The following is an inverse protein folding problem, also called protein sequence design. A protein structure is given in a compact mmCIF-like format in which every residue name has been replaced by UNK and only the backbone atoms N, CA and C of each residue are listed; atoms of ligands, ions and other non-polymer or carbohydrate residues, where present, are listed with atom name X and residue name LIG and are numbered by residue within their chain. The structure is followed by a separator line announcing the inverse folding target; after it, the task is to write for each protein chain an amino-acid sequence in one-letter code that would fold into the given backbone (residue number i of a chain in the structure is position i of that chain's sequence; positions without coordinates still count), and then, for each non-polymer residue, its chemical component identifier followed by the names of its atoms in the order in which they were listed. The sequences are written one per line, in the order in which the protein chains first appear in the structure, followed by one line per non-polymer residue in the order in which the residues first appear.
data_IF_461873301594
#
_entry.id   IF_461873301594
#
_cell.length_a   1.000
_cell.length_b   1.000
_cell.length_c   1.000
_cell.angle_alpha   90.00
_cell.angle_beta   90.00
_cell.angle_gamma   90.00
#
_symmetry.space_group_name_H-M   'P 1'
#
loop_
_entity.id
_entity.type
_entity.pdbx_description
1 polymer ?
#
# COMPACT_ATOMS: atom_id res chain seq x y z
N UNK A 1 6.79 8.68 14.83
CA UNK A 1 6.18 7.68 14.57
C UNK A 1 6.97 6.17 14.42
N UNK A 2 6.85 5.12 14.79
CA UNK A 2 7.37 3.86 14.48
C UNK A 2 6.62 2.66 13.80
N UNK A 3 7.41 1.79 12.74
CA UNK A 3 6.84 0.89 12.20
C UNK A 3 7.78 -0.19 12.75
N UNK A 4 6.60 -0.89 13.34
CA UNK A 4 7.15 -2.27 13.58
C UNK A 4 6.02 -3.46 13.33
N UNK A 5 6.66 -4.84 13.11
CA UNK A 5 5.80 -5.94 12.61
C UNK A 5 4.31 -5.57 13.57
N UNK A 6 2.86 -6.34 12.77
CA UNK A 6 1.76 -6.74 13.64
C UNK A 6 2.00 -7.64 14.40
N UNK A 7 1.25 -7.73 16.23
CA UNK A 7 1.50 -8.92 16.40
C UNK A 7 0.02 -9.20 17.26
N UNK A 8 -0.30 -10.01 17.71
CA UNK A 8 -1.68 -10.56 18.16
C UNK A 8 -2.77 -9.53 18.81
N UNK A 9 -1.84 -8.56 19.62
CA UNK A 9 -2.47 -7.98 20.44
C UNK A 9 -2.58 -6.39 19.64
N UNK A 10 -2.69 -6.43 18.30
CA UNK A 10 -2.44 -5.12 17.97
C UNK A 10 -4.06 -6.18 17.08
N UNK A 11 -4.31 -7.26 16.87
CA UNK A 11 -5.47 -7.34 15.96
C UNK A 11 -7.19 -6.36 16.10
N UNK A 12 -7.09 -6.37 16.94
CA UNK A 12 -8.82 -5.63 17.59
C UNK A 12 -8.72 -3.95 17.20
N UNK A 13 -7.19 -3.64 17.62
CA UNK A 13 -6.47 -1.96 16.54
C UNK A 13 -7.09 -1.95 15.01
N UNK A 14 -6.30 -2.60 14.61
CA UNK A 14 -6.06 -2.62 13.30
C UNK A 14 -7.48 -3.00 12.66
N UNK A 15 -8.30 -3.73 12.72
CA UNK A 15 -9.82 -4.28 12.55
C UNK A 15 -10.62 -2.86 12.48
N UNK A 16 -10.35 -2.00 13.53
CA UNK A 16 -10.88 -0.63 13.59
C UNK A 16 -10.25 0.43 12.71
N UNK A 17 -9.47 0.09 12.52
CA UNK A 17 -8.68 1.17 11.36
C UNK A 17 -8.99 0.74 9.99
N UNK A 18 -9.24 -0.54 9.75
CA UNK A 18 -9.98 -0.87 8.53
C UNK A 18 -11.05 -0.24 8.60
N UNK A 19 -12.17 -0.57 9.58
CA UNK A 19 -13.58 -0.59 9.59
C UNK A 19 -13.40 1.14 9.14
N UNK A 20 -12.46 1.88 9.90
CA UNK A 20 -12.51 3.65 9.55
C UNK A 20 -12.49 3.84 8.27
N UNK A 21 -11.20 3.36 7.62
CA UNK A 21 -10.66 2.93 6.32
C UNK A 21 -12.13 2.67 4.50
N UNK A 22 -13.05 2.13 5.81
CA UNK A 22 -13.69 1.40 4.71
C UNK A 22 -14.78 2.82 4.45
N UNK A 23 -15.06 3.28 5.81
CA UNK A 23 -15.94 4.39 6.29
C UNK A 23 -15.36 5.82 5.13
N UNK A 24 -14.58 5.84 5.67
CA UNK A 24 -14.24 7.16 5.05
C UNK A 24 -13.83 6.73 3.54
N UNK A 25 -13.44 6.10 2.85
CA UNK A 25 -13.24 5.96 1.44
C UNK A 25 -14.31 6.11 0.82
N UNK A 26 -15.57 5.10 1.83
CA UNK A 26 -17.14 5.37 1.14
C UNK A 26 -17.88 6.72 0.82
N UNK A 27 -17.37 7.33 1.96
CA UNK A 27 -17.65 9.13 1.94
C UNK A 27 -16.94 10.00 1.31
N UNK A 28 -15.87 9.41 0.74
CA UNK A 28 -15.30 10.53 -0.30
C UNK A 28 -14.83 9.81 -1.60
N UNK A 29 -15.85 9.32 -2.35
CA UNK A 29 -16.15 9.01 -3.48
C UNK A 29 -15.38 7.52 -4.22
N UNK A 30 -14.95 6.77 -3.37
CA UNK A 30 -14.66 5.52 -3.07
C UNK A 30 -15.30 4.32 -2.46
N UNK A 31 -16.76 4.05 -2.74
CA UNK A 31 -17.16 3.42 -1.76
C UNK A 31 -17.14 1.96 -2.55
N UNK A 32 -16.58 1.33 -3.95
CA UNK A 32 -16.20 0.55 -4.08
C UNK A 32 -15.25 -0.69 -3.33
N UNK A 33 -14.13 -0.06 -3.52
CA UNK A 33 -12.90 -0.31 -2.66
C UNK A 33 -13.04 -1.02 -1.21
N UNK A 34 -12.70 -2.30 -1.15
CA UNK A 34 -12.91 -2.68 0.34
C UNK A 34 -14.89 -2.87 0.98
N UNK A 35 -15.56 -2.07 0.40
CA UNK A 35 -16.69 -2.30 1.07
C UNK A 35 -17.90 -3.05 0.84
N UNK A 36 -17.99 -3.46 -0.48
CA UNK A 36 -18.69 -4.44 -0.78
C UNK A 36 -18.19 -5.80 -0.54
N UNK A 37 -17.07 -6.05 -0.29
CA UNK A 37 -16.48 -7.31 -0.10
C UNK A 37 -15.86 -7.48 1.78
N UNK A 38 -15.94 -5.85 2.62
CA UNK A 38 -15.26 -5.74 4.27
C UNK A 38 -14.02 -6.26 3.77
N UNK A 39 -13.34 -5.86 2.77
CA UNK A 39 -11.67 -6.37 2.59
C UNK A 39 -10.89 -5.90 3.96
N UNK A 40 -9.91 -5.66 3.96
CA UNK A 40 -9.41 -7.28 4.30
C UNK A 40 -10.39 -7.13 5.58
N UNK A 41 -10.02 -8.81 5.73
CA UNK A 41 -11.39 -10.01 6.50
C UNK A 41 -10.30 -10.05 7.37
N UNK A 42 -10.97 -10.45 8.70
CA UNK A 42 -10.38 -11.14 9.76
C UNK A 42 -9.40 -11.88 9.86
N UNK A 43 -9.60 -12.79 8.83
CA UNK A 43 -9.27 -13.89 8.28
C UNK A 43 -7.12 -13.69 7.77
N UNK A 44 -7.52 -12.40 6.93
CA UNK A 44 -6.44 -12.23 5.89
C UNK A 44 -5.92 -11.16 6.80
N UNK A 45 -6.07 -10.60 7.89
CA UNK A 45 -5.13 -10.01 8.95
C UNK A 45 -4.74 -11.11 10.46
N UNK A 46 -5.22 -12.17 10.29
CA UNK A 46 -4.44 -13.26 11.19
C UNK A 46 -3.47 -13.64 10.88
N UNK A 47 -3.62 -14.09 8.97
CA UNK A 47 -2.24 -14.36 8.20
C UNK A 47 -1.42 -13.84 7.92
N UNK A 48 -1.59 -12.17 8.11
CA UNK A 48 -0.10 -11.33 7.68
C UNK A 48 0.25 -11.23 9.41
N UNK A 49 -0.72 -11.76 10.40
CA UNK A 49 0.36 -11.86 11.85
C UNK A 49 1.07 -13.38 11.55
N UNK A 50 0.54 -14.01 10.98
CA UNK A 50 0.68 -15.69 10.95
C UNK A 50 2.44 -15.65 10.27
N UNK A 51 2.14 -15.19 8.99
CA UNK A 51 3.59 -14.78 7.99
C UNK A 51 4.26 -13.70 7.89
N UNK A 52 4.19 -12.97 9.16
CA UNK A 52 5.00 -11.49 9.39
C UNK A 52 4.66 -11.12 8.51
N UNK A 53 3.73 -10.44 7.31
CA UNK A 53 3.74 -9.76 6.52
C UNK A 53 3.29 -8.66 6.43
N UNK A 54 2.18 -8.50 7.81
CA UNK A 54 1.58 -7.50 8.60
C UNK A 54 2.60 -6.69 9.23
N UNK A 55 2.33 -5.45 9.30
CA UNK A 55 3.10 -4.26 10.02
C UNK A 55 1.86 -2.86 10.59
N UNK A 56 2.47 -2.74 11.51
CA UNK A 56 1.79 -1.74 12.05
C UNK A 56 2.45 0.33 11.94
N UNK A 57 1.86 1.03 12.04
CA UNK A 57 2.66 2.34 12.58
C UNK A 57 1.99 2.45 14.11
N UNK A 58 3.14 2.88 14.86
CA UNK A 58 3.08 2.96 16.31
C UNK A 58 3.10 5.01 16.39
N UNK A 59 2.44 5.63 17.38
CA UNK A 59 2.53 6.53 17.61
C UNK A 59 1.97 7.21 18.70
N UNK A 60 2.66 7.32 20.14
CA UNK A 60 2.29 7.60 21.18
C UNK A 60 1.57 6.86 22.39
N UNK A 61 2.03 4.88 21.87
CA UNK A 61 1.83 3.72 22.12
C UNK A 61 0.38 3.46 21.74
N UNK A 62 -0.26 4.35 20.94
CA UNK A 62 -1.62 3.54 19.49
C UNK A 62 -0.83 2.77 18.32
N UNK A 63 -1.32 2.03 18.46
CA UNK A 63 -0.86 1.77 16.53
C UNK A 63 -1.93 2.88 16.14
N UNK A 64 -1.97 3.26 14.63
CA UNK A 64 -2.56 4.65 14.18
C UNK A 64 -2.85 3.99 12.97
N UNK A 65 -1.97 3.35 12.07
CA UNK A 65 -2.10 2.70 10.90
C UNK A 65 -1.71 1.27 10.86
N UNK A 66 -2.22 0.42 9.95
CA UNK A 66 -1.61 -1.04 9.23
C UNK A 66 -1.32 -1.13 7.54
N UNK A 67 -0.41 -2.01 7.42
CA UNK A 67 -0.61 -2.36 6.03
C UNK A 67 0.18 -3.91 6.37
N UNK A 68 0.21 -4.41 4.89
CA UNK A 68 1.45 -5.55 4.36
C UNK A 68 2.45 -5.39 3.59
N UNK A 69 3.64 -5.69 4.69
CA UNK A 69 5.05 -5.33 3.26
C UNK A 69 5.40 -7.02 2.55
N UNK A 70 5.00 -6.91 1.45
CA UNK A 70 5.20 -8.92 1.01
C UNK A 70 6.23 -8.57 0.20
N UNK A 71 7.51 -8.72 0.07
CA UNK A 71 8.21 -9.46 -1.06
C UNK A 71 7.56 -10.11 -2.14
N UNK A 72 8.08 -9.91 -3.35
CA UNK A 72 7.77 -10.20 -4.53
C UNK A 72 8.18 -11.70 -4.91
N UNK A 73 8.13 -12.42 -6.70
CA UNK A 73 6.88 -11.55 -7.18
C UNK A 73 5.88 -12.13 -6.52
N UNK A 74 4.33 -11.29 -6.84
CA UNK A 74 3.18 -11.38 -6.34
C UNK A 74 2.40 -11.71 -7.85
N UNK A 75 1.72 -12.54 -7.44
CA UNK A 75 0.74 -13.48 -8.67
C UNK A 75 -0.35 -12.52 -9.54
N UNK A 76 -0.61 -11.00 -8.05
CA UNK A 76 -1.60 -10.40 -8.75
C UNK A 76 -0.66 -9.68 -9.41
N UNK A 77 0.33 -9.63 -9.77
CA UNK A 77 0.72 -8.34 -10.51
C UNK A 77 1.73 -9.13 -11.76
N UNK A 78 1.18 -10.77 -12.53
CA UNK A 78 2.12 -10.91 -13.71
C UNK A 78 0.80 -10.97 -14.90
N UNK A 79 -0.12 -10.18 -14.53
CA UNK A 79 -1.46 -9.85 -15.76
C UNK A 79 -1.81 -8.56 -15.48
N UNK A 80 -0.55 -7.90 -16.04
CA UNK A 80 -0.45 -6.58 -16.34
C UNK A 80 -1.26 -6.06 -17.66
N UNK A 81 -2.44 -5.29 -17.73
CA UNK A 81 -3.05 -4.87 -18.53
C UNK A 81 -2.84 -3.40 -19.43
N UNK A 82 -2.96 -2.89 -20.59
CA UNK A 82 -2.83 -1.46 -21.03
C UNK A 82 -1.42 -0.47 -20.46
N UNK A 83 -0.53 -1.55 -20.51
CA UNK A 83 0.95 -0.71 -20.04
C UNK A 83 1.78 -2.25 -19.80
N UNK A 84 2.80 -1.82 -18.95
CA UNK A 84 4.04 -2.57 -18.75
C UNK A 84 4.81 -2.17 -17.37
N UNK A 85 5.50 -3.04 -16.41
CA UNK A 85 6.27 -2.85 -15.34
C UNK A 85 7.42 -2.14 -16.26
N UNK A 86 8.01 -1.37 -15.49
CA UNK A 86 9.01 -0.28 -15.41
C UNK A 86 10.64 -1.38 -16.00
N UNK A 87 10.70 -1.90 -14.55
CA UNK A 87 11.75 -2.58 -13.95
C UNK A 87 11.52 -4.10 -13.55
N UNK A 88 12.52 -5.14 -14.39
CA UNK A 88 12.13 -6.62 -13.81
C UNK A 88 13.11 -6.93 -12.76
N UNK A 89 13.59 -6.06 -11.91
CA UNK A 89 14.16 -6.27 -10.72
C UNK A 89 13.37 -7.03 -9.87
N UNK A 90 14.33 -7.72 -8.80
CA UNK A 90 13.50 -7.92 -7.28
C UNK A 90 12.63 -6.68 -6.61
N UNK A 91 11.31 -6.62 -6.47
CA UNK A 91 10.65 -5.25 -5.52
C UNK A 91 10.09 -6.08 -4.53
N UNK A 92 9.67 -5.60 -3.49
CA UNK A 92 8.44 -5.71 -2.73
C UNK A 92 6.48 -4.76 -3.42
N UNK A 93 5.91 -4.96 -2.28
CA UNK A 93 4.48 -4.75 -2.38
C UNK A 93 4.04 -4.48 -1.07
N UNK A 94 3.46 -3.28 -1.32
CA UNK A 94 2.23 -2.67 0.10
C UNK A 94 0.82 -2.93 -0.72
N UNK A 95 0.28 -3.67 0.52
CA UNK A 95 -1.32 -4.29 0.25
C UNK A 95 -1.59 -3.59 1.52
N UNK A 96 -3.18 -3.04 1.67
CA UNK A 96 -3.93 -3.20 2.84
C UNK A 96 -3.28 -1.80 3.39
N UNK A 97 -2.93 -1.22 2.77
CA UNK A 97 -2.54 0.29 3.81
C UNK A 97 -3.89 0.99 4.17
N UNK A 98 -3.76 1.42 5.51
CA UNK A 98 -4.75 1.65 5.77
C UNK A 98 -4.51 2.82 7.44
N UNK A 99 -4.63 4.03 7.64
CA UNK A 99 -4.32 4.88 8.34
C UNK A 99 -5.77 5.17 9.49
N UNK A 100 -5.96 5.54 10.56
CA UNK A 100 -6.72 6.10 11.44
C UNK A 100 -7.72 7.61 11.34
N UNK A 101 -6.87 7.86 10.80
CA UNK A 101 -6.99 9.63 10.19
C UNK A 101 -6.59 10.40 10.84
N UNK A 102 -5.66 10.00 12.32
CA UNK A 102 -5.48 11.03 13.42
C UNK A 102 -3.91 11.99 12.98
N UNK A 103 -3.35 11.51 12.31
CA UNK A 103 -2.09 11.90 12.22
C UNK A 103 -1.63 11.87 10.22
N UNK A 104 -1.53 13.21 10.44
CA UNK A 104 -1.43 13.49 8.79
C UNK A 104 0.04 13.36 8.17
N UNK A 105 0.77 12.71 7.02
CA UNK A 105 1.94 12.13 6.53
C UNK A 105 2.25 11.03 6.93
N UNK A 106 1.25 10.14 7.96
CA UNK A 106 1.43 8.33 8.18
C UNK A 106 1.48 8.10 6.75
N UNK A 107 0.59 7.93 5.88
CA UNK A 107 0.99 7.39 4.17
C UNK A 107 2.05 7.48 3.53
N UNK A 108 2.76 8.48 3.30
CA UNK A 108 4.09 9.06 3.16
C UNK A 108 5.26 8.24 4.13
N UNK A 109 5.48 8.61 4.95
CA UNK A 109 5.85 8.02 5.87
C UNK A 109 5.78 6.30 5.81
N UNK A 110 5.25 5.71 5.93
CA UNK A 110 4.89 4.07 5.26
C UNK A 110 5.31 4.30 3.72
N UNK A 111 5.19 4.52 2.84
CA UNK A 111 5.57 4.46 1.79
C UNK A 111 7.35 4.56 1.73
N UNK A 112 7.32 5.63 2.21
CA UNK A 112 9.31 6.48 1.95
C UNK A 112 10.10 5.24 2.94
N UNK A 113 9.31 4.40 3.71
CA UNK A 113 10.11 3.19 4.75
C UNK A 113 9.73 1.96 3.96
N UNK A 114 8.92 1.73 3.19
CA UNK A 114 8.62 0.38 2.13
C UNK A 114 9.69 0.71 1.05
N UNK A 115 10.33 1.73 0.65
CA UNK A 115 10.88 1.98 -0.57
C UNK A 115 11.98 1.76 -0.49
N UNK A 116 12.80 2.13 1.35
CA UNK A 116 14.09 1.80 1.47
C UNK A 116 13.98 0.45 1.68
N UNK A 117 13.19 -0.21 2.62
CA UNK A 117 13.27 -1.41 3.13
C UNK A 117 13.37 -2.48 1.83
N UNK A 118 12.58 -2.21 1.00
CA UNK A 118 12.49 -2.61 -0.37
C UNK A 118 14.08 -2.86 -1.41
N UNK A 119 15.40 -1.73 -0.61
CA UNK A 119 16.23 -1.70 -1.67
C UNK A 119 16.04 -0.75 -2.62
N UNK A 120 14.64 -0.07 -2.63
CA UNK A 120 14.52 1.25 -3.39
C UNK A 120 13.70 0.30 -4.83
N UNK A 121 12.65 -0.79 -4.52
CA UNK A 121 11.86 -0.90 -5.44
C UNK A 121 10.61 -1.34 -5.34
N UNK A 122 9.50 -0.41 -5.21
CA UNK A 122 8.10 -0.84 -4.75
C UNK A 122 7.14 -0.54 -6.07
N UNK A 123 5.99 -1.32 -5.44
CA UNK A 123 4.84 -1.50 -6.76
C UNK A 123 3.82 -1.36 -5.36
N UNK A 124 2.80 -0.62 -5.83
CA UNK A 124 1.59 -0.62 -5.40
C UNK A 124 0.62 -0.89 -6.27
N UNK A 125 -1.13 -0.43 -5.47
CA UNK A 125 -2.01 -0.52 -6.76
C UNK A 125 -2.81 0.10 -5.79
N UNK A 126 -4.33 0.25 -7.05
CA UNK A 126 -5.40 1.31 -6.01
C UNK A 126 -6.88 1.25 -7.22
N UNK A 127 -7.73 1.52 -6.76
CA UNK A 127 -8.82 1.93 -7.62
C UNK A 127 -8.66 3.73 -8.04
N UNK A 128 -9.24 3.74 -9.35
CA UNK A 128 -9.11 4.68 -9.78
C UNK A 128 -9.81 6.04 -9.76
N UNK A 129 -11.09 5.33 -8.63
CA UNK A 129 -11.62 6.83 -7.81
C UNK A 129 -11.40 6.56 -6.28
N UNK A 130 -9.82 6.00 -5.97
CA UNK A 130 -8.92 6.26 -4.91
C UNK A 130 -7.47 7.62 -4.71
N UNK A 131 -8.77 8.87 -4.88
CA UNK A 131 -7.91 9.71 -5.51
C UNK A 131 -6.78 10.09 -4.39
N UNK A 132 -7.05 9.86 -3.22
CA UNK A 132 -6.10 9.61 -1.73
C UNK A 132 -4.89 9.41 -1.97
N UNK A 133 -4.92 8.03 -2.35
CA UNK A 133 -3.69 7.09 -3.24
C UNK A 133 -2.86 7.43 -3.92
N UNK A 134 -3.84 7.69 -4.86
CA UNK A 134 -3.36 7.94 -6.55
C UNK A 134 -2.50 9.59 -6.24
N UNK A 135 -2.76 10.82 -5.76
CA UNK A 135 -2.11 11.92 -5.60
C UNK A 135 -1.13 11.41 -4.44
N UNK A 136 -0.87 10.67 -3.82
CA UNK A 136 0.29 10.11 -3.10
C UNK A 136 0.95 9.78 -3.48
N UNK A 137 0.84 8.20 -4.71
CA UNK A 137 1.53 7.45 -5.36
C UNK A 137 2.40 8.64 -6.22
N UNK A 138 1.77 9.40 -6.99
CA UNK A 138 2.32 10.79 -7.88
C UNK A 138 3.21 11.82 -7.17
N UNK A 139 2.90 11.89 -6.00
CA UNK A 139 3.46 13.19 -5.24
C UNK A 139 4.96 12.33 -4.74
N UNK A 140 4.66 11.19 -4.55
CA UNK A 140 6.24 10.11 -4.03
C UNK A 140 6.60 9.74 -5.17
N UNK A 141 6.44 10.10 -6.28
CA UNK A 141 7.70 9.87 -7.64
C UNK A 141 6.90 7.97 -8.36
N UNK A 142 5.66 7.89 -7.88
CA UNK A 142 5.61 6.59 -8.37
C UNK A 142 5.00 6.53 -9.62
N UNK A 143 5.20 5.63 -10.85
CA UNK A 143 4.75 5.81 -12.31
C UNK A 143 3.29 5.06 -12.45
N UNK A 144 2.65 5.15 -12.77
CA UNK A 144 1.41 4.59 -13.85
C UNK A 144 1.67 3.59 -14.63
N UNK A 145 1.79 2.24 -14.31
CA UNK A 145 2.42 1.19 -15.13
C UNK A 145 1.02 0.52 -16.12
N UNK A 146 0.19 1.29 -15.95
CA UNK A 146 -1.56 -0.29 -16.50
C UNK A 146 -2.32 -0.45 -15.68
N UNK A 147 -2.94 -1.56 -16.03
CA UNK A 147 -3.93 -2.13 -15.11
C UNK A 147 -3.48 -3.68 -14.75
N UNK A 148 -4.23 -3.85 -13.79
CA UNK A 148 -4.28 -4.69 -12.97
C UNK A 148 -5.65 -5.41 -12.23
N UNK A 149 -5.73 -6.81 -11.71
CA UNK A 149 -6.87 -7.41 -11.41
C UNK A 149 -6.68 -8.44 -10.46
N UNK A 150 -7.02 -7.69 -9.20
CA UNK A 150 -7.00 -8.46 -7.81
C UNK A 150 -8.26 -9.47 -7.63
N UNK A 151 -7.90 -10.38 -7.45
CA UNK A 151 -8.88 -11.82 -6.64
C UNK A 151 -9.66 -11.62 -5.46
N UNK A 152 -9.77 -10.40 -4.94
CA UNK A 152 -10.56 -10.63 -4.09
C UNK A 152 -12.24 -9.69 -4.51
N UNK A 153 -11.81 -9.12 -5.93
CA UNK A 153 -13.30 -8.56 -6.60
C UNK A 153 -12.90 -8.30 -8.15
N UNK A 154 -13.40 -8.28 -8.72
CA UNK A 154 -13.33 -7.96 -10.15
C UNK A 154 -13.05 -6.48 -10.76
N UNK A 155 -12.49 -5.19 -9.66
CA UNK A 155 -12.78 -4.44 -10.14
C UNK A 155 -11.46 -3.69 -10.26
N UNK A 156 -10.92 -3.10 -11.75
CA UNK A 156 -9.42 -2.62 -11.95
C UNK A 156 -8.86 -2.12 -11.13
N UNK A 157 -7.46 -2.30 -11.22
CA UNK A 157 -6.63 -1.06 -10.34
C UNK A 157 -5.80 -0.87 -10.90
N UNK A 158 -5.72 0.63 -10.81
CA UNK A 158 -4.46 1.39 -11.23
C UNK A 158 -2.83 0.84 -10.94
N UNK A 159 -2.14 0.30 -11.80
CA UNK A 159 -0.72 -0.49 -11.16
C UNK A 159 -0.01 0.75 -10.61
N UNK A 160 0.86 0.80 -10.20
CA UNK A 160 2.03 1.90 -9.96
C UNK A 160 3.41 1.33 -9.23
N UNK A 161 4.60 2.06 -9.98
CA UNK A 161 6.21 1.64 -9.42
C UNK A 161 6.59 2.43 -9.31
N UNK A 162 7.74 2.64 -8.43
CA UNK A 162 8.71 3.17 -7.85
C UNK A 162 9.93 2.35 -7.58
N UNK A 163 11.04 2.96 -8.71
CA UNK A 163 12.51 2.05 -8.62
C UNK A 163 13.44 3.10 -8.74
N UNK A 164 14.41 2.72 -8.41
CA UNK A 164 15.57 3.46 -8.33
C UNK A 164 16.37 3.78 -9.64
N UNK A 165 16.07 3.13 -10.61
CA UNK A 165 16.05 2.80 -12.08
C UNK A 165 15.22 4.14 -12.37
N UNK A 166 14.14 4.26 -12.29
CA UNK A 166 12.72 5.18 -12.92
C UNK A 166 12.57 6.49 -12.30
N UNK A 167 13.66 6.68 -11.56
CA UNK A 167 13.41 7.79 -10.87
C UNK A 167 14.86 8.68 -11.23
N UNK A 168 15.72 8.19 -11.55
CA UNK A 168 16.84 8.45 -12.30
C UNK A 168 16.51 8.56 -13.94
N UNK A 169 15.62 8.22 -14.53
CA UNK A 169 15.63 7.90 -15.69
C UNK A 169 14.52 9.85 -15.23
N UNK A 170 13.82 9.89 -14.70
CA UNK A 170 12.82 11.19 -14.60
C UNK A 170 13.26 12.33 -14.04
N UNK A 171 14.70 12.41 -14.01
CA UNK A 171 16.04 13.67 -13.93
C UNK A 171 16.17 14.20 -12.65
N UNK A 172 15.46 13.53 -11.69
CA UNK A 172 15.86 13.79 -10.29
C UNK A 172 17.35 12.55 -9.85
N UNK A 173 17.96 13.89 -9.92
CA UNK A 173 19.68 13.62 -9.28
C UNK A 173 19.44 13.25 -7.79
N UNK A 174 19.97 12.25 -7.49
CA UNK A 174 19.98 12.47 -5.75
C UNK A 174 20.93 13.43 -5.45
N UNK A 175 21.04 14.26 -4.96
CA UNK A 175 21.68 15.57 -4.02
C UNK A 175 22.41 14.33 -2.94
N UNK A 176 23.38 13.80 -3.27
CA UNK A 176 24.95 13.23 -2.19
C UNK A 176 24.93 14.91 -1.47
N UNK A 177 24.73 15.14 -0.84
CA UNK A 177 25.74 16.45 0.43
C UNK A 177 25.98 15.55 1.31
#
# INVERSE_FOLDING_TARGET
MEIRRMVQTDFDSVMSIYEYAREFMSKHGNPNQWGPTKWPRAERVQQDIEEGTGFVVEHGGRVIAAFAFIWGPDPTYFDIKDGEWLDDSPYAVIHRMAGDGTINGTGEYILDWAFEKSGGHLRIDTMEDNIVMRNLAEKLGFISCGIIHVAQDNYPRIAFEKSKETWRRAGYVCGIS
#
